data_IF_208623223659
#
_entry.id   IF_208623223659
#
_cell.length_a   1.000
_cell.length_b   1.000
_cell.length_c   1.000
_cell.angle_alpha   90.00
_cell.angle_beta   90.00
_cell.angle_gamma   90.00
#
_symmetry.space_group_name_H-M   'P 1'
#
loop_
_entity.id
_entity.type
_entity.pdbx_description
1 polymer ?
#
# COMPACT_ATOMS: atom_id res chain seq x y z
N UNK A 1 -16.79 20.11 -0.98
CA UNK A 1 -16.82 19.31 0.19
C UNK A 1 -15.26 19.84 0.86
N UNK A 2 -15.51 20.72 1.68
CA UNK A 2 -14.24 20.95 2.21
C UNK A 2 -14.02 20.02 3.93
N UNK A 3 -13.47 19.01 3.81
CA UNK A 3 -13.34 17.89 5.07
C UNK A 3 -12.48 19.06 5.96
N UNK A 4 -13.46 18.60 7.48
CA UNK A 4 -12.33 18.73 8.43
C UNK A 4 -11.25 18.46 8.78
N UNK A 5 -10.41 19.69 9.17
CA UNK A 5 -8.42 19.04 9.21
C UNK A 5 -8.81 17.85 10.35
N UNK A 6 -8.33 16.64 10.13
CA UNK A 6 -8.18 15.60 10.58
C UNK A 6 -6.93 15.91 11.46
N UNK A 7 -7.21 15.77 13.25
CA UNK A 7 -6.21 15.84 13.99
C UNK A 7 -5.04 14.92 13.35
N UNK A 8 -3.78 15.64 13.36
CA UNK A 8 -2.28 14.79 12.95
C UNK A 8 -1.68 14.45 14.42
N UNK A 9 -1.19 12.84 14.77
CA UNK A 9 -0.24 12.72 15.65
C UNK A 9 1.28 13.96 15.42
N UNK A 10 1.68 13.74 16.77
CA UNK A 10 3.06 14.34 16.73
C UNK A 10 4.26 13.65 15.71
N UNK A 11 5.20 14.29 15.51
CA UNK A 11 5.90 13.69 14.50
C UNK A 11 6.30 12.62 15.39
N UNK A 12 6.94 11.14 15.24
CA UNK A 12 6.89 10.49 15.21
C UNK A 12 6.30 9.11 16.26
N UNK A 13 4.62 9.95 16.12
CA UNK A 13 3.68 8.90 16.75
C UNK A 13 2.68 8.71 15.13
N UNK A 14 2.02 7.57 15.51
CA UNK A 14 1.45 7.00 14.30
C UNK A 14 -0.01 6.65 14.94
N UNK A 15 -1.29 7.03 13.83
CA UNK A 15 -2.55 7.14 14.44
C UNK A 15 -2.89 5.48 14.10
N UNK A 16 -3.47 5.04 15.44
CA UNK A 16 -3.80 3.27 15.53
C UNK A 16 -5.10 3.59 14.84
N UNK A 17 -5.76 2.18 14.42
CA UNK A 17 -7.41 2.31 13.95
C UNK A 17 -8.22 2.34 14.96
N UNK A 18 -7.93 2.36 15.93
CA UNK A 18 -8.96 2.84 17.58
C UNK A 18 -8.95 4.93 16.90
N UNK A 19 -8.24 5.33 16.44
CA UNK A 19 -7.89 6.70 16.02
C UNK A 19 -7.22 7.25 16.95
N UNK A 20 -6.00 6.61 18.31
CA UNK A 20 -5.27 6.96 19.16
C UNK A 20 -3.78 7.43 18.00
N UNK A 21 -3.23 8.21 18.79
CA UNK A 21 -1.86 8.36 18.62
C UNK A 21 -0.98 7.45 19.34
N UNK A 22 0.41 6.56 18.63
CA UNK A 22 0.96 5.55 19.64
C UNK A 22 2.38 5.67 19.04
N UNK A 23 3.18 5.82 20.00
CA UNK A 23 4.98 5.43 19.15
C UNK A 23 5.43 4.22 18.89
N UNK A 24 4.15 3.49 19.18
CA UNK A 24 4.41 1.73 18.51
C UNK A 24 3.15 0.98 18.44
N UNK A 25 3.32 1.03 16.85
CA UNK A 25 2.28 0.72 15.86
C UNK A 25 3.03 -0.97 15.66
N UNK A 26 3.78 -1.25 16.39
CA UNK A 26 4.60 -2.95 15.36
C UNK A 26 3.61 -3.38 15.26
N UNK A 27 2.89 -3.60 16.46
CA UNK A 27 1.56 -5.30 16.80
C UNK A 27 0.57 -4.66 15.71
N UNK A 28 0.21 -3.60 15.52
CA UNK A 28 -0.79 -3.18 14.77
C UNK A 28 -1.32 -3.82 13.73
N UNK A 29 -2.48 -4.53 13.36
CA UNK A 29 -2.83 -4.89 12.17
C UNK A 29 -3.06 -3.71 11.40
N UNK A 30 -2.73 -4.08 9.48
CA UNK A 30 -2.92 -2.89 8.92
C UNK A 30 -4.18 -3.21 8.95
N UNK A 31 -5.32 -1.98 8.29
CA UNK A 31 -6.87 -1.57 8.03
C UNK A 31 -7.32 -2.97 6.44
N UNK A 32 -6.56 -2.81 6.09
CA UNK A 32 -6.49 -3.82 4.94
C UNK A 32 -6.37 -5.23 4.88
N UNK A 33 -7.02 -6.41 4.32
CA UNK A 33 -6.63 -7.79 4.79
C UNK A 33 -5.62 -7.87 3.38
N UNK A 34 -4.82 -9.28 3.65
CA UNK A 34 -3.64 -9.78 2.96
C UNK A 34 -2.61 -8.25 3.02
N UNK A 35 -2.52 -7.28 3.98
CA UNK A 35 -1.59 -6.45 4.21
C UNK A 35 -0.88 -6.81 5.58
N UNK A 36 0.67 -6.46 5.80
CA UNK A 36 1.33 -7.10 6.97
C UNK A 36 2.31 -5.28 7.78
N UNK A 37 2.16 -5.47 8.70
CA UNK A 37 2.55 -4.51 8.93
C UNK A 37 3.87 -4.38 9.31
N UNK A 38 5.08 -3.56 8.33
CA UNK A 38 6.59 -4.05 8.12
C UNK A 38 7.60 -2.52 9.23
N UNK A 39 8.64 -3.17 9.61
CA UNK A 39 9.37 -2.04 10.29
C UNK A 39 10.23 -0.94 9.57
N UNK A 40 10.49 -1.52 8.19
CA UNK A 40 10.79 -0.67 6.90
C UNK A 40 10.07 -0.78 5.68
N UNK A 41 9.25 0.20 5.29
CA UNK A 41 8.54 -0.16 4.38
C UNK A 41 8.73 0.43 2.94
N UNK A 42 8.19 0.40 1.57
CA UNK A 42 8.56 1.14 0.83
C UNK A 42 6.80 2.17 0.78
N UNK A 43 7.18 3.21 -0.10
CA UNK A 43 6.03 3.89 -0.39
C UNK A 43 4.84 3.15 -0.94
N UNK A 44 3.62 3.41 -1.14
CA UNK A 44 2.68 2.42 -1.42
C UNK A 44 2.72 2.64 -3.10
N UNK A 45 3.21 3.35 -3.53
CA UNK A 45 3.04 3.78 -5.39
C UNK A 45 4.29 3.04 -5.58
N UNK A 46 5.11 2.77 -4.66
CA UNK A 46 6.33 1.43 -4.89
C UNK A 46 6.14 0.22 -4.42
N UNK A 47 5.01 -0.36 -4.13
CA UNK A 47 4.46 -1.70 -4.00
C UNK A 47 4.14 -1.86 -5.34
N UNK A 48 4.00 -3.07 -5.88
CA UNK A 48 3.86 -4.14 -6.94
C UNK A 48 2.23 -4.34 -7.43
N UNK A 49 1.75 -4.09 -8.38
CA UNK A 49 0.39 -3.99 -8.23
C UNK A 49 -0.03 -4.93 -10.01
N UNK A 50 -1.10 -5.00 -10.19
CA UNK A 50 -1.65 -5.62 -11.26
C UNK A 50 -1.83 -4.92 -12.43
N UNK A 51 -1.88 -3.80 -12.61
CA UNK A 51 -2.02 -3.35 -13.46
C UNK A 51 -0.29 -2.64 -14.53
N UNK A 52 0.74 -3.45 -13.35
CA UNK A 52 1.89 -2.80 -14.35
C UNK A 52 2.54 -4.23 -14.31
N UNK A 53 2.80 -4.65 -15.67
CA UNK A 53 3.53 -6.00 -15.55
C UNK A 53 4.99 -5.89 -15.64
N UNK A 54 5.77 -4.94 -15.79
CA UNK A 54 7.04 -5.03 -15.45
C UNK A 54 7.35 -4.00 -14.31
N UNK A 55 7.03 -4.43 -13.20
CA UNK A 55 7.17 -3.75 -12.16
C UNK A 55 8.67 -3.90 -11.80
N UNK A 56 9.50 -4.87 -12.18
CA UNK A 56 11.21 -4.47 -11.87
C UNK A 56 11.47 -2.96 -12.24
N UNK A 57 10.85 -2.68 -14.00
CA UNK A 57 11.56 -1.43 -14.30
C UNK A 57 10.67 -0.24 -14.01
N UNK A 58 9.55 -0.22 -13.05
CA UNK A 58 9.08 0.80 -12.30
C UNK A 58 10.13 1.18 -11.20
N UNK A 59 10.53 0.38 -10.48
CA UNK A 59 11.13 0.08 -9.17
C UNK A 59 12.84 0.82 -10.09
N UNK A 60 13.03 0.42 -11.06
CA UNK A 60 14.54 0.86 -11.58
C UNK A 60 14.66 2.46 -12.06
N UNK A 61 13.06 2.86 -12.26
CA UNK A 61 13.02 3.96 -13.38
C UNK A 61 12.41 4.71 -12.22
N UNK A 62 11.82 4.84 -11.63
CA UNK A 62 11.08 5.86 -10.02
C UNK A 62 12.25 6.17 -8.96
N UNK A 63 12.95 6.92 -9.38
CA UNK A 63 14.50 7.58 -8.10
C UNK A 63 13.16 7.63 -6.78
N UNK A 64 12.52 7.99 -6.48
CA UNK A 64 11.33 7.36 -4.99
C UNK A 64 12.04 6.42 -4.55
N UNK A 65 11.43 5.03 -5.49
CA UNK A 65 11.84 3.64 -5.21
C UNK A 65 13.19 3.53 -5.24
N UNK A 66 13.95 4.26 -5.67
CA UNK A 66 15.53 3.94 -5.88
C UNK A 66 15.84 3.83 -4.62
N UNK A 67 15.50 5.51 -3.97
CA UNK A 67 15.68 5.56 -2.60
C UNK A 67 15.18 4.86 -1.93
N UNK A 68 15.67 3.85 -1.22
CA UNK A 68 15.18 3.34 -0.39
C UNK A 68 14.88 3.51 0.68
N UNK A 69 13.71 4.60 0.68
CA UNK A 69 12.89 5.22 1.63
C UNK A 69 12.54 4.60 3.05
N UNK A 70 12.98 4.45 4.43
CA UNK A 70 12.42 3.48 4.90
C UNK A 70 10.90 3.94 5.96
N UNK A 71 10.17 3.73 5.18
CA UNK A 71 8.46 4.44 5.81
C UNK A 71 8.20 3.41 6.95
N UNK A 72 8.59 4.20 8.40
CA UNK A 72 8.60 3.07 9.96
C UNK A 72 6.87 2.89 9.67
N UNK A 73 6.90 1.73 9.92
CA UNK A 73 5.53 0.97 10.69
C UNK A 73 4.84 0.98 8.68
N UNK A 74 5.03 1.04 7.98
CA UNK A 74 4.11 0.81 6.78
C UNK A 74 3.32 -0.32 6.42
N UNK A 75 2.21 0.04 6.15
CA UNK A 75 1.52 -1.18 5.56
C UNK A 75 1.86 -1.91 4.29
N UNK A 76 2.16 -3.41 3.72
CA UNK A 76 2.53 -3.77 2.42
C UNK A 76 1.91 -5.12 2.44
N UNK A 77 1.52 -5.28 1.18
CA UNK A 77 0.87 -6.76 0.27
C UNK A 77 1.97 -8.07 0.98
N UNK A 78 1.28 -8.89 1.78
CA UNK A 78 1.92 -9.97 1.97
C UNK A 78 3.06 -10.40 1.01
N UNK A 79 3.91 -11.30 1.20
CA UNK A 79 4.37 -12.17 -0.03
C UNK A 79 3.62 -12.56 -0.79
N UNK A 80 3.61 -13.00 -1.65
CA UNK A 80 2.94 -13.60 -2.92
C UNK A 80 1.17 -12.69 -3.05
N UNK A 81 1.12 -11.72 -2.20
CA UNK A 81 -0.13 -10.73 -2.28
C UNK A 81 0.21 -9.38 -3.42
N UNK A 82 0.02 -8.85 -4.30
CA UNK A 82 0.07 -7.72 -4.76
C UNK A 82 -1.12 -6.54 -4.99
N UNK A 83 -1.29 -5.55 -5.17
CA UNK A 83 -1.96 -4.22 -4.93
C UNK A 83 -3.04 -4.91 -6.44
N UNK A 84 -4.42 -4.72 -6.07
CA UNK A 84 -5.24 -4.97 -7.21
C UNK A 84 -5.36 -4.02 -8.37
N UNK A 85 -5.05 -2.32 -7.53
CA UNK A 85 -5.01 -0.74 -8.25
C UNK A 85 -4.14 -0.09 -7.57
N UNK A 86 -3.70 0.48 -8.36
CA UNK A 86 -3.02 1.75 -7.33
C UNK A 86 -3.54 2.99 -6.75
N UNK A 87 -4.72 2.40 -6.02
CA UNK A 87 -5.72 3.36 -5.45
C UNK A 87 -5.53 3.23 -3.89
N UNK A 88 -4.42 4.68 -3.35
CA UNK A 88 -4.66 4.38 -1.99
C UNK A 88 -5.29 4.57 -1.12
N UNK A 89 -6.48 4.91 -1.55
CA UNK A 89 -7.68 5.00 -0.26
C UNK A 89 -8.37 4.25 -0.01
N UNK A 90 -8.44 3.00 -0.99
CA UNK A 90 -8.78 2.31 -1.13
C UNK A 90 -7.93 0.63 -1.26
N UNK A 91 -6.95 0.22 -0.91
CA UNK A 91 -5.94 -0.68 -1.47
C UNK A 91 -6.42 -1.87 -1.05
N UNK A 92 -6.38 -2.63 -1.97
CA UNK A 92 -6.32 -4.31 -2.20
C UNK A 92 -5.60 -4.96 -2.32
N UNK A 93 -5.09 -5.89 -1.73
CA UNK A 93 -4.18 -6.99 -1.79
C UNK A 93 -4.86 -7.77 -2.11
N UNK A 94 -4.24 -8.74 -3.30
CA UNK A 94 -4.73 -10.09 -4.14
C UNK A 94 -3.48 -10.92 -4.07
N UNK A 95 -4.07 -12.05 -4.30
CA UNK A 95 -2.94 -12.92 -4.60
C UNK A 95 -2.13 -12.50 -6.09
N UNK A 96 -1.14 -12.34 -6.27
CA UNK A 96 -0.38 -12.48 -7.70
C UNK A 96 -0.74 -13.31 -9.02
N UNK A 97 -1.57 -14.13 -9.18
CA UNK A 97 -2.05 -15.49 -9.41
C UNK A 97 -4.12 -14.40 -10.53
N UNK A 98 -4.16 -13.73 -9.04
CA UNK A 98 -5.36 -13.18 -9.83
C UNK A 98 -5.15 -11.90 -10.76
N UNK A 99 -4.24 -11.54 -10.70
CA UNK A 99 -4.04 -10.43 -11.86
C UNK A 99 -4.21 -10.54 -13.49
N UNK A 100 -4.25 -12.01 -13.31
CA UNK A 100 -4.38 -12.91 -15.02
C UNK A 100 -6.07 -12.29 -15.53
N UNK A 101 -6.60 -12.50 -14.07
CA UNK A 101 -8.10 -12.12 -14.29
C UNK A 101 -8.90 -11.23 -14.28
N UNK A 102 -8.10 -10.47 -14.08
CA UNK A 102 -8.12 -8.68 -13.89
C UNK A 102 -8.95 -8.07 -15.17
N UNK A 103 -7.88 -8.47 -15.98
CA UNK A 103 -7.07 -7.49 -17.23
C UNK A 103 -8.47 -8.03 -18.66
N UNK A 104 -9.11 -9.24 -18.46
CA UNK A 104 -9.81 -10.02 -19.07
C UNK A 104 -11.42 -9.31 -18.87
N UNK A 105 -11.90 -8.67 -17.46
CA UNK A 105 -13.31 -8.42 -17.45
C UNK A 105 -12.98 -7.02 -18.23
N UNK A 106 -12.57 -6.04 -18.37
CA UNK A 106 -12.40 -4.72 -19.26
C UNK A 106 -12.77 -4.72 -20.86
N UNK A 107 -12.70 -5.95 -21.81
CA UNK A 107 -13.01 -6.51 -22.56
C UNK A 107 -14.35 -6.57 -23.75
N UNK A 108 -15.47 -6.76 -22.78
CA UNK A 108 -17.43 -6.72 -22.90
C UNK A 108 -17.47 -5.20 -22.23
N UNK A 109 -17.12 -4.75 -23.65
CA UNK A 109 -18.84 -3.63 -23.18
C UNK A 109 -18.43 -3.28 -25.06
N UNK A 110 -19.51 -3.96 -25.47
CA UNK A 110 -19.94 -3.85 -27.31
C UNK A 110 -20.80 -2.30 -26.79
#
# INVERSE_FOLDING_TARGET
MRYPPACRCKKGFFRTSEGKCTDDCSKEKCSVENMVRVTCGVPFYCQPDCSRPNWDDVLKTTEQCQKKTCIPHACECKPGFVLKEQYYMYPTCIPEEECKNTINKTAVFF
#
